data_IF_538176333469
#
_entry.id   IF_538176333469
#
_cell.length_a   1.000
_cell.length_b   1.000
_cell.length_c   1.000
_cell.angle_alpha   90.00
_cell.angle_beta   90.00
_cell.angle_gamma   90.00
#
_symmetry.space_group_name_H-M   'P 1'
#
loop_
_entity.id
_entity.type
_entity.pdbx_description
1 polymer ?
#
# COMPACT_ATOMS: atom_id res chain seq x y z
N UNK A 1 -1.32 -9.94 -9.75
CA UNK A 1 -1.75 -8.80 -10.36
C UNK A 1 -1.34 -7.78 -9.23
N UNK A 2 -0.86 -6.44 -9.49
CA UNK A 2 -1.04 -5.54 -8.56
C UNK A 2 -2.48 -5.18 -8.43
N UNK A 3 -2.45 -4.16 -6.60
CA UNK A 3 -3.88 -3.64 -6.91
C UNK A 3 -4.04 -2.56 -7.37
N UNK A 4 -3.38 -1.78 -7.82
CA UNK A 4 -3.84 -0.77 -9.19
C UNK A 4 -4.55 -1.08 -10.58
N UNK A 5 -3.84 -2.63 -10.93
CA UNK A 5 -4.11 -3.58 -11.70
C UNK A 5 -5.71 -3.64 -11.29
N UNK A 6 -5.96 -4.53 -10.71
CA UNK A 6 -7.13 -4.79 -10.03
C UNK A 6 -8.44 -3.84 -9.75
N UNK A 7 -7.77 -2.46 -9.37
CA UNK A 7 -8.80 -1.55 -8.52
C UNK A 7 -9.04 -1.02 -10.21
N UNK A 8 -8.70 -1.17 -11.55
CA UNK A 8 -8.47 -0.23 -12.88
C UNK A 8 -9.57 -1.73 -13.58
N UNK A 9 -9.17 -3.01 -13.27
CA UNK A 9 -10.26 -3.76 -14.23
C UNK A 9 -11.90 -3.93 -13.49
N UNK A 10 -11.65 -3.98 -12.01
CA UNK A 10 -13.51 -3.42 -11.19
C UNK A 10 -14.40 -2.16 -11.70
N UNK A 11 -13.17 -0.94 -12.01
CA UNK A 11 -13.28 0.24 -12.39
C UNK A 11 -14.01 -0.03 -13.71
N UNK A 12 -13.41 -0.76 -14.38
CA UNK A 12 -13.62 -0.91 -16.04
C UNK A 12 -14.93 -1.65 -16.39
N UNK A 13 -15.00 -2.98 -15.56
CA UNK A 13 -15.86 -3.71 -15.00
C UNK A 13 -16.96 -3.50 -15.02
N UNK A 14 -17.29 -2.00 -14.33
CA UNK A 14 -18.69 -1.39 -13.86
C UNK A 14 -19.26 0.01 -14.22
N UNK A 15 -17.39 0.31 -14.82
CA UNK A 15 -18.60 1.98 -15.05
C UNK A 15 -19.76 2.01 -16.35
N UNK A 16 -19.63 0.58 -16.72
CA UNK A 16 -21.27 1.19 -17.76
C UNK A 16 -22.53 0.76 -17.47
N UNK A 17 -22.37 0.56 -15.79
CA UNK A 17 -23.59 -0.12 -14.95
C UNK A 17 -23.90 1.06 -13.66
N UNK A 18 -23.19 1.71 -13.24
CA UNK A 18 -23.18 2.65 -12.19
C UNK A 18 -22.99 4.09 -12.46
N UNK A 19 -23.93 4.84 -11.82
CA UNK A 19 -22.97 6.62 -11.69
C UNK A 19 -22.35 6.65 -11.23
N UNK A 20 -21.71 7.65 -11.97
CA UNK A 20 -19.89 7.75 -10.90
C UNK A 20 -20.16 7.54 -9.69
N UNK A 21 -20.91 8.27 -8.49
CA UNK A 21 -20.25 8.50 -7.59
C UNK A 21 -20.93 7.46 -6.77
N UNK A 22 -22.10 6.31 -7.53
CA UNK A 22 -22.77 4.80 -7.07
C UNK A 22 -21.15 3.84 -7.28
N UNK A 23 -20.20 4.34 -8.12
CA UNK A 23 -19.35 3.21 -8.86
C UNK A 23 -18.20 3.70 -7.94
N UNK A 24 -17.79 4.90 -7.46
CA UNK A 24 -16.71 5.30 -6.46
C UNK A 24 -17.16 4.56 -4.90
N UNK A 25 -18.44 4.75 -4.44
CA UNK A 25 -18.44 4.05 -3.56
C UNK A 25 -18.38 2.57 -3.51
N UNK A 26 -18.84 1.48 -4.51
CA UNK A 26 -18.41 0.75 -4.63
C UNK A 26 -16.91 0.13 -4.66
N UNK A 27 -16.37 1.26 -5.15
CA UNK A 27 -15.01 0.74 -5.23
C UNK A 27 -14.04 1.30 -3.77
N UNK A 28 -14.56 2.04 -2.92
CA UNK A 28 -14.75 1.98 -1.44
C UNK A 28 -14.80 0.77 -1.06
N UNK A 29 -15.91 0.39 -1.31
CA UNK A 29 -16.04 -0.86 -0.30
C UNK A 29 -15.11 -1.88 -0.78
N UNK A 30 -14.79 -2.31 -2.33
CA UNK A 30 -14.13 -3.20 -2.74
C UNK A 30 -13.08 -2.62 -2.03
N UNK A 31 -12.19 -2.07 -2.15
CA UNK A 31 -11.22 -1.47 -1.50
C UNK A 31 -11.14 -2.04 0.01
N UNK A 32 -12.21 -1.72 0.97
CA UNK A 32 -11.97 -2.12 2.26
C UNK A 32 -11.87 -3.51 1.92
N UNK A 33 -12.83 -4.26 1.90
CA UNK A 33 -13.41 -5.69 2.60
C UNK A 33 -12.81 -6.33 1.18
N UNK A 34 -12.12 -6.58 0.21
CA UNK A 34 -11.87 -7.49 -0.68
C UNK A 34 -10.50 -6.91 -1.91
N UNK A 35 -10.18 -6.47 -1.47
CA UNK A 35 -8.50 -5.45 -2.23
C UNK A 35 -7.74 -7.21 -2.08
N UNK A 36 -7.16 -6.93 -0.63
CA UNK A 36 -7.37 -8.50 -0.29
C UNK A 36 -7.81 -10.13 -0.74
N UNK A 37 -8.65 -10.06 -0.63
CA UNK A 37 -9.58 -11.16 -1.10
C UNK A 37 -8.68 -12.30 -2.64
N UNK A 38 -9.30 -13.09 -2.39
CA UNK A 38 -8.69 -13.81 -3.70
C UNK A 38 -9.76 -13.63 -4.71
N UNK A 39 -9.51 -13.81 -6.05
CA UNK A 39 -10.70 -13.28 -7.16
C UNK A 39 -11.75 -14.00 -6.96
N UNK A 40 -12.17 -15.20 -6.71
CA UNK A 40 -13.23 -15.71 -6.38
C UNK A 40 -14.53 -15.22 -5.21
N UNK A 41 -13.90 -14.09 -4.75
CA UNK A 41 -14.40 -13.21 -3.56
C UNK A 41 -15.43 -12.22 -4.52
N UNK A 42 -14.66 -12.58 -6.02
CA UNK A 42 -15.88 -11.09 -6.89
C UNK A 42 -17.26 -11.88 -6.46
N UNK A 43 -17.81 -12.62 -6.14
CA UNK A 43 -19.05 -12.79 -6.22
C UNK A 43 -19.87 -12.62 -4.71
N UNK A 44 -18.88 -12.81 -3.51
CA UNK A 44 -19.15 -12.02 -2.25
C UNK A 44 -19.36 -10.97 -2.69
N UNK A 45 -19.09 -9.71 -3.52
CA UNK A 45 -18.68 -8.40 -3.61
C UNK A 45 -20.24 -8.28 -4.62
N UNK A 46 -19.84 -8.70 -5.22
CA UNK A 46 -21.31 -8.91 -6.38
C UNK A 46 -22.62 -9.00 -5.16
N UNK A 47 -22.69 -9.56 -4.82
CA UNK A 47 -23.73 -10.11 -3.57
C UNK A 47 -24.11 -9.28 -2.53
N UNK A 48 -22.73 -8.32 -1.56
CA UNK A 48 -23.23 -7.56 -0.94
C UNK A 48 -23.27 -6.33 -2.02
N UNK A 49 -22.68 -6.04 -2.82
CA UNK A 49 -23.60 -4.85 -3.79
C UNK A 49 -24.87 -4.84 -4.24
N UNK A 50 -25.50 -6.24 -4.39
CA UNK A 50 -26.79 -6.42 -5.08
C UNK A 50 -27.79 -6.07 -3.53
N UNK A 51 -27.39 -6.35 -2.83
CA UNK A 51 -28.09 -6.10 -1.45
C UNK A 51 -27.67 -4.67 -0.57
N UNK A 52 -27.01 -4.00 -1.08
CA UNK A 52 -26.98 -2.54 -0.65
C UNK A 52 -27.48 -1.59 -2.04
N UNK A 53 -27.64 -1.98 -3.03
CA UNK A 53 -28.54 -1.32 -3.88
C UNK A 53 -29.64 -1.24 -4.20
N UNK A 54 -30.46 -2.32 -3.69
CA UNK A 54 -31.85 -2.01 -3.94
C UNK A 54 -32.28 -3.02 -5.69
N UNK A 55 -31.18 -2.90 -6.41
CA UNK A 55 -31.37 -2.70 -7.91
C UNK A 55 -31.53 -4.28 -8.19
N UNK A 56 -32.42 -4.89 -9.16
CA UNK A 56 -32.15 -5.92 -9.90
C UNK A 56 -30.95 -6.10 -10.42
N UNK A 57 -29.75 -6.23 -10.30
CA UNK A 57 -28.50 -6.30 -11.05
C UNK A 57 -28.62 -7.94 -11.71
N UNK A 58 -28.16 -7.81 -13.14
CA UNK A 58 -27.96 -8.80 -13.42
C UNK A 58 -26.18 -9.32 -13.44
N UNK A 59 -26.30 -10.05 -12.17
CA UNK A 59 -25.15 -10.92 -11.01
C UNK A 59 -24.13 -11.43 -12.09
N UNK A 60 -25.02 -12.00 -13.22
CA UNK A 60 -24.05 -13.46 -13.92
C UNK A 60 -23.44 -12.65 -14.93
N UNK A 61 -23.98 -11.33 -15.62
CA UNK A 61 -23.51 -10.18 -16.40
C UNK A 61 -22.27 -9.21 -16.09
N UNK A 62 -22.84 -9.18 -14.66
CA UNK A 62 -21.22 -8.06 -13.90
C UNK A 62 -20.32 -9.14 -14.08
N UNK A 63 -20.54 -10.21 -13.36
CA UNK A 63 -19.81 -11.18 -13.07
C UNK A 63 -18.40 -11.57 -14.31
N UNK A 64 -18.98 -11.92 -15.42
CA UNK A 64 -18.07 -11.82 -16.46
C UNK A 64 -17.63 -11.06 -17.10
N UNK A 65 -18.08 -9.70 -16.96
CA UNK A 65 -17.60 -8.47 -17.34
C UNK A 65 -16.43 -8.31 -15.96
N UNK A 66 -16.37 -8.32 -15.02
CA UNK A 66 -15.14 -8.01 -14.21
C UNK A 66 -14.52 -9.32 -14.54
N UNK A 67 -14.62 -9.91 -14.56
CA UNK A 67 -13.46 -12.07 -14.55
C UNK A 67 -13.21 -11.26 -16.06
N UNK A 68 -13.26 -10.68 -17.29
CA UNK A 68 -12.91 -10.53 -18.55
C UNK A 68 -11.67 -9.34 -18.66
N UNK A 69 -12.65 -7.96 -17.72
CA UNK A 69 -11.47 -6.95 -17.46
C UNK A 69 -10.57 -7.97 -16.41
N UNK A 70 -10.53 -8.56 -15.43
CA UNK A 70 -9.37 -8.90 -14.67
C UNK A 70 -8.16 -9.77 -15.66
N UNK A 71 -9.02 -10.99 -16.40
CA UNK A 71 -8.01 -11.85 -17.51
C UNK A 71 -7.66 -10.72 -18.29
N UNK A 72 -7.98 -10.04 -19.16
CA UNK A 72 -8.02 -9.12 -20.27
C UNK A 72 -6.74 -8.45 -20.55
N UNK A 73 -6.22 -7.72 -21.46
CA UNK A 73 -4.97 -6.70 -21.88
C UNK A 73 -4.84 -5.86 -21.01
N UNK A 74 -3.75 -5.28 -20.04
CA UNK A 74 -3.93 -4.14 -19.83
C UNK A 74 -4.07 -2.62 -20.08
N UNK A 75 -3.66 -2.74 -21.36
CA UNK A 75 -4.37 -1.46 -22.59
C UNK A 75 -5.38 -1.60 -22.82
N UNK A 76 -6.43 -2.48 -22.45
CA UNK A 76 -7.91 -2.33 -22.48
C UNK A 76 -8.66 -1.83 -20.86
N UNK A 77 -8.09 -1.60 -20.22
CA UNK A 77 -8.31 -1.13 -18.82
C UNK A 77 -8.14 0.55 -18.90
N UNK A 78 -9.23 0.57 -18.36
CA UNK A 78 -9.68 2.15 -18.39
C UNK A 78 -8.66 3.17 -17.26
N UNK A 79 -7.62 4.00 -16.91
CA UNK A 79 -7.08 5.21 -15.85
C UNK A 79 -7.63 4.14 -14.88
N UNK A 80 -6.22 4.78 -13.90
CA UNK A 80 -6.70 4.40 -12.56
C UNK A 80 -7.49 5.23 -11.81
N UNK A 81 -8.89 4.60 -11.02
CA UNK A 81 -9.75 6.07 -10.29
C UNK A 81 -9.28 6.34 -9.63
N UNK A 82 -7.94 6.20 -8.41
CA UNK A 82 -7.64 6.42 -7.64
C UNK A 82 -7.47 7.86 -7.29
N UNK A 83 -7.36 8.71 -7.65
CA UNK A 83 -7.46 10.35 -7.89
C UNK A 83 -9.19 10.48 -7.88
N UNK A 84 -9.79 10.03 -8.67
CA UNK A 84 -11.35 10.43 -8.27
C UNK A 84 -11.67 9.81 -7.47
N UNK A 85 -11.54 8.89 -6.34
CA UNK A 85 -11.48 7.88 -5.60
C UNK A 85 -10.98 8.49 -4.69
N UNK A 86 -10.09 9.44 -4.31
CA UNK A 86 -9.41 10.67 -3.30
C UNK A 86 -10.28 11.41 -3.17
N UNK A 87 -10.26 12.43 -4.10
CA UNK A 87 -11.21 13.40 -3.96
C UNK A 87 -12.86 13.11 -3.87
N UNK A 88 -13.33 11.93 -4.08
CA UNK A 88 -14.43 11.61 -3.30
C UNK A 88 -14.36 11.49 -2.15
N UNK A 89 -13.71 11.01 -1.52
CA UNK A 89 -13.50 10.55 -0.37
C UNK A 89 -13.32 11.52 0.69
N UNK A 90 -12.65 12.48 0.62
CA UNK A 90 -12.29 13.67 1.25
C UNK A 90 -13.51 14.92 1.18
N UNK A 91 -14.32 14.92 -0.39
CA UNK A 91 -16.08 15.00 0.20
C UNK A 91 -17.19 14.45 0.43
N UNK A 92 -16.76 13.11 1.01
CA UNK A 92 -17.70 12.40 1.83
C UNK A 92 -17.34 12.33 3.35
N UNK A 93 -16.03 12.59 3.36
CA UNK A 93 -15.71 12.64 4.93
C UNK A 93 -14.94 11.21 5.16
N UNK A 94 -14.52 10.72 4.88
CA UNK A 94 -14.01 9.17 4.48
C UNK A 94 -13.06 9.01 4.82
N UNK A 95 -12.22 8.42 5.75
CA UNK A 95 -10.21 8.01 5.62
C UNK A 95 -10.46 6.62 4.97
N UNK A 96 -9.56 6.52 4.13
CA UNK A 96 -9.21 5.93 3.28
C UNK A 96 -8.93 4.50 4.52
N UNK A 97 -9.21 3.36 3.19
CA UNK A 97 -9.13 2.11 4.36
C UNK A 97 -7.57 1.93 4.74
N UNK A 98 -7.57 1.76 6.27
CA UNK A 98 -6.61 0.79 6.59
C UNK A 98 -6.34 -0.57 5.79
N UNK A 99 -6.01 -0.79 4.90
CA UNK A 99 -5.65 -1.77 3.84
C UNK A 99 -5.28 -2.59 4.70
N UNK A 100 -5.82 -4.22 5.01
CA UNK A 100 -5.34 -5.23 5.93
C UNK A 100 -4.71 -6.42 4.87
N UNK A 101 -3.66 -6.09 4.00
CA UNK A 101 -3.42 -6.75 2.85
C UNK A 101 -1.74 -7.08 3.16
N UNK A 102 -1.21 -8.33 2.31
CA UNK A 102 0.43 -8.19 2.46
C UNK A 102 0.83 -7.48 2.21
N UNK A 103 0.64 -5.92 1.85
CA UNK A 103 1.03 -4.56 2.12
C UNK A 103 0.75 -4.30 3.21
N UNK A 104 0.38 -4.45 4.13
CA UNK A 104 0.14 -4.25 5.83
C UNK A 104 0.55 -4.73 6.40
N UNK A 105 1.04 -6.33 6.25
CA UNK A 105 2.04 -6.92 7.02
C UNK A 105 3.06 -6.71 6.86
N UNK A 106 3.80 -6.34 5.26
CA UNK A 106 4.59 -5.86 5.31
C UNK A 106 5.21 -4.32 5.87
N UNK A 107 4.13 -3.63 5.78
CA UNK A 107 4.40 -2.47 6.75
C UNK A 107 4.80 -2.55 8.13
N UNK A 108 3.75 -3.40 8.96
CA UNK A 108 3.62 -3.23 9.98
C UNK A 108 5.50 -4.15 10.14
N UNK A 109 5.76 -5.26 9.50
CA UNK A 109 7.09 -5.89 9.53
C UNK A 109 8.48 -4.74 9.53
N UNK A 110 7.94 -3.79 8.44
CA UNK A 110 8.45 -2.52 8.36
C UNK A 110 9.01 -1.49 9.26
N UNK A 111 8.20 -1.46 9.89
CA UNK A 111 7.90 -0.22 11.28
C UNK A 111 8.43 -0.84 12.74
N UNK A 112 8.33 -2.15 12.66
CA UNK A 112 9.08 -2.96 13.58
C UNK A 112 10.37 -2.91 13.20
N UNK A 113 10.93 -3.26 11.52
CA UNK A 113 12.42 -3.64 11.20
C UNK A 113 13.09 -2.25 11.60
N UNK A 114 12.43 -1.02 11.23
CA UNK A 114 12.97 -0.12 11.01
C UNK A 114 12.69 0.81 12.66
N UNK A 115 11.72 0.66 13.48
CA UNK A 115 12.60 0.90 15.07
C UNK A 115 13.15 0.37 15.81
N UNK A 116 13.87 -1.08 15.29
CA UNK A 116 14.82 -2.10 15.91
C UNK A 116 16.26 -1.57 15.05
N UNK A 117 16.24 -1.27 14.09
CA UNK A 117 17.26 -0.30 13.49
C UNK A 117 17.27 0.98 14.19
N UNK A 118 16.83 1.58 13.74
CA UNK A 118 17.03 3.02 14.67
C UNK A 118 17.31 3.24 15.91
N UNK A 119 16.40 2.00 16.91
CA UNK A 119 17.39 2.10 18.16
C UNK A 119 18.52 1.32 18.64
N UNK A 120 18.76 0.97 17.82
CA UNK A 120 20.59 0.31 17.76
C UNK A 120 21.32 1.38 17.26
N UNK A 121 21.19 2.62 16.86
CA UNK A 121 22.20 3.42 16.49
C UNK A 121 22.33 4.64 17.13
N UNK A 122 23.05 4.77 17.31
CA UNK A 122 23.61 6.42 18.05
C UNK A 122 23.04 7.16 18.03
N UNK A 123 22.18 7.86 19.14
CA UNK A 123 21.44 8.96 19.42
C UNK A 123 21.58 10.26 18.25
N UNK A 124 22.91 10.14 18.34
CA UNK A 124 23.38 11.50 17.33
C UNK A 124 23.09 11.09 15.47
N UNK A 125 22.98 9.70 15.34
CA UNK A 125 23.02 8.91 13.92
C UNK A 125 21.62 9.28 13.60
N UNK A 126 20.96 8.73 14.67
CA UNK A 126 19.44 8.85 14.03
C UNK A 126 19.00 9.93 13.26
N UNK A 127 19.20 11.18 14.12
CA UNK A 127 18.88 12.57 13.12
C UNK A 127 19.60 12.66 11.61
N UNK A 128 20.36 12.14 11.53
CA UNK A 128 21.63 12.51 10.46
C UNK A 128 20.93 11.58 9.08
N UNK A 129 20.77 10.57 9.96
CA UNK A 129 19.76 8.99 9.03
C UNK A 129 18.47 9.55 8.43
N UNK A 130 17.64 10.10 9.40
CA UNK A 130 16.06 10.66 9.27
C UNK A 130 16.36 11.71 8.05
N UNK A 131 17.06 12.57 8.04
CA UNK A 131 17.40 14.12 7.35
C UNK A 131 17.94 13.52 6.09
N UNK A 132 18.86 12.61 5.68
CA UNK A 132 19.54 11.79 4.22
C UNK A 132 18.48 10.84 3.61
N UNK A 133 17.62 10.51 4.77
CA UNK A 133 16.33 10.04 4.15
C UNK A 133 15.27 10.67 3.07
N UNK A 134 15.15 11.69 4.12
CA UNK A 134 13.73 12.86 4.01
C UNK A 134 14.58 13.91 2.77
N UNK A 135 15.66 13.88 2.61
CA UNK A 135 16.69 14.80 1.38
C UNK A 135 16.87 13.84 0.30
N UNK A 136 16.65 12.54 0.30
CA UNK A 136 16.67 11.26 -1.25
C UNK A 136 15.34 11.01 -1.32
N UNK A 137 14.39 11.26 -0.83
CA UNK A 137 12.66 10.66 -1.10
C UNK A 137 12.39 10.87 -2.68
N UNK A 138 12.92 11.66 -3.29
CA UNK A 138 12.51 12.08 -4.46
C UNK A 138 12.98 10.67 -5.65
N UNK A 139 13.82 9.81 -5.18
CA UNK A 139 13.78 8.99 -5.93
C UNK A 139 12.92 7.78 -5.22
N UNK A 140 12.04 7.93 -4.45
CA UNK A 140 10.70 7.05 -4.09
C UNK A 140 9.94 6.53 -5.36
N UNK A 141 9.77 5.90 -5.81
CA UNK A 141 8.48 5.68 -7.17
C UNK A 141 7.15 5.71 -5.94
N UNK A 142 7.02 6.78 -5.88
CA UNK A 142 5.39 6.90 -4.95
C UNK A 142 4.85 8.55 -5.43
N UNK A 143 4.17 9.13 -4.96
CA UNK A 143 2.82 10.13 -5.26
C UNK A 143 3.66 11.30 -4.69
N UNK A 144 3.51 12.40 -5.20
CA UNK A 144 3.64 13.34 -3.61
C UNK A 144 3.07 13.35 -2.51
N UNK A 145 2.31 12.90 -2.50
CA UNK A 145 1.32 13.02 -1.14
C UNK A 145 1.73 12.09 -0.23
N UNK A 146 2.20 11.03 -1.06
CA UNK A 146 2.54 9.41 -0.09
C UNK A 146 4.10 10.01 0.53
N UNK A 147 5.19 10.76 -0.56
CA UNK A 147 6.55 11.41 -0.03
C UNK A 147 6.48 12.04 1.38
N UNK A 148 5.38 13.25 1.06
CA UNK A 148 5.05 14.10 2.02
C UNK A 148 4.56 13.31 3.60
N UNK A 149 3.99 12.39 3.15
CA UNK A 149 3.52 11.46 4.71
C UNK A 149 4.95 10.80 5.00
N UNK A 150 5.74 10.44 4.17
CA UNK A 150 7.28 9.44 4.57
C UNK A 150 7.91 10.59 5.14
N UNK A 151 8.50 11.65 4.82
CA UNK A 151 8.64 12.81 5.24
C UNK A 151 8.68 13.15 6.21
N UNK A 152 6.83 12.99 6.72
CA UNK A 152 6.55 13.40 7.90
C UNK A 152 6.84 12.37 8.73
N UNK A 153 6.70 11.00 8.73
CA UNK A 153 7.44 9.83 9.94
C UNK A 153 8.88 9.89 9.85
N UNK A 154 9.72 10.22 8.97
CA UNK A 154 11.03 10.56 9.01
C UNK A 154 11.43 11.24 10.32
N UNK A 155 11.08 13.06 9.67
CA UNK A 155 10.99 14.04 10.56
C UNK A 155 10.81 13.98 11.87
N UNK A 156 9.28 13.96 11.87
CA UNK A 156 8.53 14.05 13.53
C UNK A 156 7.49 12.59 13.72
N UNK A 157 8.83 11.08 13.58
CA UNK A 157 7.94 10.20 14.24
C UNK A 157 6.48 9.89 14.25
N UNK A 158 5.81 10.58 13.02
CA UNK A 158 4.32 10.40 12.34
C UNK A 158 4.04 9.18 12.37
N UNK A 159 2.77 8.64 12.16
CA UNK A 159 2.81 7.08 11.77
C UNK A 159 3.13 6.80 10.53
N UNK A 160 3.52 5.75 9.88
CA UNK A 160 3.37 5.86 8.30
C UNK A 160 2.04 5.29 8.09
N UNK A 161 1.16 4.51 8.14
CA UNK A 161 0.18 3.63 7.89
C UNK A 161 -0.48 4.60 6.93
N UNK A 162 -0.96 5.80 7.15
CA UNK A 162 -1.32 7.11 6.08
C UNK A 162 -0.79 7.22 5.05
N UNK A 163 0.22 6.76 4.97
CA UNK A 163 1.02 6.91 3.42
C UNK A 163 1.08 5.95 2.37
N UNK A 164 0.61 4.84 3.10
CA UNK A 164 -0.51 3.54 2.13
C UNK A 164 0.74 2.89 1.14
N UNK A 165 1.90 2.91 1.61
CA UNK A 165 3.19 2.68 0.77
C UNK A 165 3.06 1.03 0.55
N UNK A 166 3.10 0.62 -0.91
CA UNK A 166 3.32 -1.07 -1.05
C UNK A 166 4.46 -1.52 -0.92
N UNK A 167 4.95 -2.71 -1.42
CA UNK A 167 5.89 -3.44 -0.71
C UNK A 167 6.91 -3.05 -1.84
N UNK A 168 7.02 -2.69 -2.99
CA UNK A 168 8.09 -2.21 -3.56
C UNK A 168 8.92 -1.08 -2.95
N UNK A 169 7.67 -0.21 -2.37
CA UNK A 169 7.82 1.29 -1.78
C UNK A 169 8.60 1.61 -0.97
N UNK A 170 8.21 0.07 0.08
CA UNK A 170 8.55 0.29 1.34
C UNK A 170 10.10 -0.67 1.50
N UNK A 171 10.26 -1.72 0.08
CA UNK A 171 11.68 -2.10 0.00
C UNK A 171 12.61 -1.01 -0.60
N UNK A 172 12.26 -0.21 -1.31
CA UNK A 172 13.03 1.64 -1.54
C UNK A 172 13.26 2.11 -0.63
N UNK A 173 12.22 2.21 0.65
CA UNK A 173 12.75 3.13 1.94
C UNK A 173 13.54 2.07 2.58
N UNK A 174 13.84 0.85 2.64
CA UNK A 174 14.61 0.47 3.65
C UNK A 174 15.75 0.27 2.92
N UNK A 175 16.17 0.48 1.22
CA UNK A 175 17.24 0.33 0.79
C UNK A 175 18.02 1.59 1.04
N UNK A 176 16.45 2.67 0.99
CA UNK A 176 17.46 4.12 1.27
C UNK A 176 18.14 4.36 2.44
N UNK A 177 17.75 3.91 3.56
CA UNK A 177 18.31 4.01 4.87
C UNK A 177 19.66 2.60 5.15
N UNK A 178 19.26 1.95 4.21
CA UNK A 178 20.87 0.97 4.02
C UNK A 178 21.72 1.71 3.34
N UNK A 179 21.50 2.26 2.10
CA UNK A 179 22.23 3.54 1.87
C UNK A 179 22.60 4.23 2.91
N UNK A 180 22.03 5.13 3.74
CA UNK A 180 22.70 6.08 4.23
C UNK A 180 23.42 5.75 5.80
N UNK A 181 22.92 4.58 6.38
CA UNK A 181 23.83 3.32 6.92
C UNK A 181 25.41 3.45 6.04
N UNK A 182 25.50 2.95 5.01
CA UNK A 182 26.79 2.20 4.52
C UNK A 182 27.45 3.60 4.18
N UNK A 183 26.88 5.01 4.07
CA UNK A 183 27.45 5.89 3.81
C UNK A 183 28.37 6.58 5.30
N UNK A 184 27.51 6.57 6.51
CA UNK A 184 27.80 6.89 7.93
C UNK A 184 28.40 5.93 8.53
N UNK A 185 28.60 4.42 8.47
CA UNK A 185 29.25 3.42 9.22
C UNK A 185 29.78 2.77 8.58
N UNK A 186 29.82 2.59 7.21
CA UNK A 186 30.39 1.69 6.61
C UNK A 186 29.58 0.36 5.80
N UNK A 187 29.96 -0.12 5.05
CA UNK A 187 29.12 -1.41 4.30
C UNK A 187 29.12 -2.17 5.49
N UNK A 188 30.10 -3.01 5.89
CA UNK A 188 30.43 -4.17 6.75
C UNK A 188 29.48 -3.56 8.12
N UNK A 189 29.52 -2.38 9.16
CA UNK A 189 28.79 -2.13 9.68
C UNK A 189 27.10 -2.03 9.58
N UNK A 190 26.78 -1.47 8.27
CA UNK A 190 25.39 -1.34 8.36
C UNK A 190 25.10 -2.95 7.83
N UNK A 191 25.60 -3.93 7.36
CA UNK A 191 25.39 -5.38 7.24
C UNK A 191 24.90 -6.00 8.57
N UNK A 192 25.99 -5.61 9.75
CA UNK A 192 25.68 -6.10 10.60
C UNK A 192 24.86 -5.51 11.48
N UNK A 193 24.54 -4.47 11.54
CA UNK A 193 23.52 -3.82 11.74
C UNK A 193 21.81 -4.09 11.58
N UNK A 194 22.10 -4.14 9.74
CA UNK A 194 21.01 -4.47 9.31
C UNK A 194 20.08 -6.04 9.66
N UNK A 195 21.40 -7.11 9.85
CA UNK A 195 21.49 -8.61 9.98
C UNK A 195 21.46 -8.74 11.27
N UNK A 196 21.32 -7.97 12.46
CA UNK A 196 20.83 -8.50 13.91
C UNK A 196 19.20 -7.43 14.02
N UNK A 197 18.62 -6.18 13.56
CA UNK A 197 17.91 -6.01 13.76
C UNK A 197 16.73 -6.77 12.78
N UNK A 198 16.96 -7.89 11.61
CA UNK A 198 16.29 -8.90 11.12
C UNK A 198 15.90 -10.14 11.77
N UNK A 199 17.19 -9.90 12.90
CA UNK A 199 17.15 -11.67 13.48
C UNK A 199 16.08 -11.22 14.33
N UNK A 200 16.09 -9.63 14.80
CA UNK A 200 15.27 -9.34 16.19
C UNK A 200 13.74 -9.50 15.62
N UNK A 201 13.67 -9.05 14.46
CA UNK A 201 12.03 -9.10 14.13
C UNK A 201 11.75 -10.55 13.57
N UNK A 202 12.66 -10.93 12.98
CA UNK A 202 12.40 -12.29 12.86
C UNK A 202 11.93 -13.35 14.29
N UNK A 203 12.59 -12.71 15.37
CA UNK A 203 11.94 -13.32 16.91
C UNK A 203 10.07 -13.05 16.92
N UNK A 204 9.86 -11.97 16.83
CA UNK A 204 8.68 -11.18 17.25
C UNK A 204 7.49 -12.26 16.14
N UNK A 205 8.04 -13.30 15.43
CA UNK A 205 6.94 -14.29 14.22
C UNK A 205 6.06 -13.69 13.52
N UNK A 206 6.00 -12.68 12.94
CA UNK A 206 5.22 -12.03 12.36
C UNK A 206 4.87 -12.58 11.16
N UNK A 207 3.51 -12.58 10.48
CA UNK A 207 2.76 -12.78 9.29
C UNK A 207 3.77 -12.87 7.93
N UNK A 208 4.46 -11.45 7.85
CA UNK A 208 4.96 -10.84 6.78
C UNK A 208 6.79 -11.02 7.42
N UNK A 209 7.72 -12.17 6.79
CA UNK A 209 8.81 -12.32 6.93
C UNK A 209 9.94 -10.89 6.65
N UNK A 210 10.61 -10.28 7.38
CA UNK A 210 11.31 -9.07 7.28
C UNK A 210 12.02 -9.78 6.11
N UNK A 211 12.90 -10.43 5.67
CA UNK A 211 13.52 -11.04 4.86
C UNK A 211 13.25 -10.90 3.20
N UNK A 212 11.69 -10.79 3.66
CA UNK A 212 10.81 -10.44 2.26
C UNK A 212 10.94 -8.79 1.66
N UNK A 213 11.20 -8.29 2.68
CA UNK A 213 11.69 -6.38 2.69
C UNK A 213 13.10 -6.23 1.60
N UNK A 214 14.55 -6.96 1.84
CA UNK A 214 15.54 -7.12 1.14
C UNK A 214 15.05 -7.15 0.12
#
# INVERSE_FOLDING_TARGET
MTLTTRRRAIYTGLAGHFAEDELLALLALWESKYADKPPFALNEFLGEVAATTERKLERAKLYRELVGALTGPLSALLPDPEPLLHSWRQRMGMAAPLRVGPDSQARHTFEALSRVLLNELEAELVPRLRRFAAGNLAGLSAANEQRLLVRDWLEQDAALEPAGLGLEQLRQLLNLLYIGLCEYLGPVIADQRLSQAVQQVEALHLAFPPRKLL
#
